data_IF_682988320312
#
_entry.id   IF_682988320312
#
_cell.length_a   1.000
_cell.length_b   1.000
_cell.length_c   1.000
_cell.angle_alpha   90.00
_cell.angle_beta   90.00
_cell.angle_gamma   90.00
#
_symmetry.space_group_name_H-M   'P 1'
#
loop_
_entity.id
_entity.type
_entity.pdbx_description
1 polymer ?
#
# COMPACT_ATOMS: atom_id res chain seq x y z
N UNK A 1 -49.50 -1.01 14.66
CA UNK A 1 -48.39 -0.60 13.82
C UNK A 1 -47.45 -0.19 14.52
N UNK A 2 -46.39 -1.26 13.39
CA UNK A 2 -44.81 -1.00 13.67
C UNK A 2 -44.29 -0.35 12.43
N UNK A 3 -44.48 0.79 12.37
CA UNK A 3 -43.38 1.49 11.17
C UNK A 3 -41.70 1.13 11.81
N UNK A 4 -40.94 -0.09 11.49
CA UNK A 4 -39.76 -0.26 11.33
C UNK A 4 -39.59 0.87 10.05
N UNK A 5 -39.19 1.98 10.17
CA UNK A 5 -38.58 2.83 9.20
C UNK A 5 -37.13 1.82 9.18
N UNK A 6 -36.78 1.30 8.29
CA UNK A 6 -35.67 0.60 8.10
C UNK A 6 -34.64 1.70 7.46
N UNK A 7 -34.08 2.07 8.36
CA UNK A 7 -32.97 3.65 8.08
C UNK A 7 -31.93 2.60 7.49
N UNK A 8 -32.13 2.37 6.42
CA UNK A 8 -30.51 1.98 5.54
C UNK A 8 -30.04 3.35 5.38
N UNK A 9 -29.32 3.52 6.03
CA UNK A 9 -28.33 4.67 5.71
C UNK A 9 -27.44 4.18 4.59
N UNK A 10 -27.39 5.08 3.83
CA UNK A 10 -26.71 5.09 2.60
C UNK A 10 -25.29 5.48 2.73
N UNK A 11 -24.60 5.02 2.68
CA UNK A 11 -23.00 5.27 3.26
C UNK A 11 -22.78 5.81 1.74
N UNK A 12 -21.82 7.28 2.40
CA UNK A 12 -21.02 8.30 1.23
C UNK A 12 -19.47 8.76 1.62
N UNK A 13 -18.93 8.77 0.59
CA UNK A 13 -17.59 9.35 0.78
C UNK A 13 -17.84 10.75 0.48
N UNK A 14 -16.86 11.58 1.68
CA UNK A 14 -16.79 12.93 2.12
C UNK A 14 -15.62 13.54 1.75
N UNK A 15 -15.22 14.55 1.44
CA UNK A 15 -13.92 15.49 1.34
C UNK A 15 -14.03 15.80 2.55
N UNK A 16 -13.29 16.50 3.73
CA UNK A 16 -12.70 17.61 4.22
C UNK A 16 -11.31 18.09 3.63
N UNK A 17 -11.47 19.30 3.53
CA UNK A 17 -10.38 20.13 3.17
C UNK A 17 -9.50 21.24 4.03
N UNK A 18 -8.50 21.24 4.49
CA UNK A 18 -8.02 21.70 5.45
C UNK A 18 -6.78 22.69 4.60
N UNK A 19 -7.29 24.17 4.79
CA UNK A 19 -6.40 24.95 4.29
C UNK A 19 -4.93 25.55 5.28
N UNK A 20 -4.12 25.59 4.92
CA UNK A 20 -3.08 26.53 5.72
C UNK A 20 -3.59 27.54 6.14
N UNK A 21 -4.23 28.57 5.84
CA UNK A 21 -5.23 29.26 7.11
C UNK A 21 -5.94 28.57 8.25
N UNK A 22 -5.96 27.58 7.96
CA UNK A 22 -7.09 26.90 9.30
C UNK A 22 -8.33 26.49 8.74
N UNK A 23 -8.83 27.29 7.59
CA UNK A 23 -10.17 27.07 7.09
C UNK A 23 -10.64 25.63 6.21
N UNK A 24 -11.78 24.65 7.06
CA UNK A 24 -11.93 23.33 6.41
C UNK A 24 -13.23 23.56 6.13
N UNK A 25 -13.28 23.03 4.71
CA UNK A 25 -13.96 22.99 3.69
C UNK A 25 -14.71 21.00 3.44
N UNK A 26 -15.86 21.16 3.38
CA UNK A 26 -16.41 20.01 3.31
C UNK A 26 -17.55 19.78 1.68
N UNK A 27 -17.37 18.31 1.49
CA UNK A 27 -17.82 18.27 -0.38
C UNK A 27 -17.80 16.81 0.06
N UNK A 28 -19.28 16.22 -0.44
CA UNK A 28 -20.03 15.04 -0.46
C UNK A 28 -19.49 14.64 -1.96
N UNK A 29 -19.36 13.19 -1.81
CA UNK A 29 -18.49 12.71 -3.62
C UNK A 29 -19.87 11.84 -3.74
N UNK A 30 -20.67 11.84 -2.62
CA UNK A 30 -22.06 10.72 -2.99
C UNK A 30 -21.81 9.72 -2.64
N UNK A 31 -22.68 8.43 -3.17
CA UNK A 31 -23.01 7.38 -2.69
C UNK A 31 -21.09 6.09 -2.47
N UNK A 32 -21.26 5.78 -1.39
CA UNK A 32 -20.16 5.05 -1.20
C UNK A 32 -20.02 3.52 -2.26
N UNK A 33 -21.19 2.97 -2.42
CA UNK A 33 -21.44 1.82 -3.22
C UNK A 33 -21.11 1.65 -4.86
N UNK A 34 -21.48 3.18 -5.05
CA UNK A 34 -21.50 3.57 -6.49
C UNK A 34 -19.99 3.78 -6.94
N UNK A 35 -19.40 4.30 -6.09
CA UNK A 35 -17.90 4.94 -6.32
C UNK A 35 -16.55 3.78 -5.79
N UNK A 36 -17.28 3.05 -4.96
CA UNK A 36 -16.21 1.47 -5.07
C UNK A 36 -17.17 0.75 -6.13
N UNK A 37 -18.29 0.73 -6.77
CA UNK A 37 -17.97 0.13 -8.19
C UNK A 37 -16.79 0.26 -9.17
N UNK A 38 -17.08 1.80 -9.32
CA UNK A 38 -16.11 2.25 -10.50
C UNK A 38 -14.83 2.06 -10.71
N UNK A 39 -14.33 2.65 -9.23
CA UNK A 39 -13.08 1.50 -8.44
C UNK A 39 -12.84 0.43 -8.95
N UNK A 40 -13.25 -0.82 -8.43
CA UNK A 40 -13.27 -2.15 -9.03
C UNK A 40 -13.65 -2.18 -10.63
N UNK A 41 -14.29 -1.44 -10.91
CA UNK A 41 -14.30 -1.97 -12.60
C UNK A 41 -12.65 -1.28 -13.07
N UNK A 42 -12.50 0.23 -12.88
CA UNK A 42 -11.57 0.44 -13.83
C UNK A 42 -10.25 0.04 -13.08
N UNK A 43 -10.15 -0.61 -11.70
CA UNK A 43 -8.99 -1.67 -11.45
C UNK A 43 -8.81 -3.00 -12.16
N UNK A 44 -10.19 -3.68 -12.31
CA UNK A 44 -10.08 -4.74 -12.69
C UNK A 44 -10.16 -4.27 -14.35
N UNK A 45 -10.54 -3.49 -15.46
CA UNK A 45 -10.10 -2.94 -16.64
C UNK A 45 -8.59 -2.73 -16.74
N UNK A 46 -7.86 -2.55 -15.93
CA UNK A 46 -6.49 -1.99 -15.52
C UNK A 46 -5.57 -3.30 -15.96
N UNK A 47 -6.18 -4.32 -14.70
CA UNK A 47 -5.26 -5.89 -14.59
C UNK A 47 -5.62 -6.50 -15.51
N UNK A 48 -7.04 -6.50 -16.78
CA UNK A 48 -7.12 -7.12 -17.64
C UNK A 48 -6.19 -6.39 -18.74
N UNK A 49 -5.37 -5.50 -18.81
CA UNK A 49 -5.17 -4.62 -20.18
C UNK A 49 -6.33 -3.87 -20.96
N UNK A 50 -7.44 -3.47 -20.54
CA UNK A 50 -8.88 -3.56 -21.55
C UNK A 50 -8.23 -1.73 -21.96
N UNK A 51 -9.21 -1.70 -22.87
CA UNK A 51 -9.07 -0.50 -23.54
C UNK A 51 -9.37 1.07 -22.83
N UNK A 52 -10.30 0.61 -21.75
CA UNK A 52 -11.42 1.71 -21.64
C UNK A 52 -11.10 1.76 -20.68
N UNK A 53 -9.90 1.22 -19.52
CA UNK A 53 -9.12 1.76 -18.21
C UNK A 53 -8.55 2.77 -17.69
N UNK A 54 -8.27 3.72 -19.15
CA UNK A 54 -7.84 4.95 -19.20
C UNK A 54 -9.19 6.06 -19.09
N UNK A 55 -10.34 5.85 -19.99
CA UNK A 55 -11.35 6.51 -19.44
C UNK A 55 -11.77 6.05 -18.21
N UNK A 56 -11.89 5.20 -17.83
CA UNK A 56 -12.33 4.31 -16.08
C UNK A 56 -11.79 5.72 -14.98
N UNK A 57 -10.59 5.51 -15.26
CA UNK A 57 -9.64 6.54 -14.07
C UNK A 57 -10.12 8.15 -14.34
N UNK A 58 -10.11 8.47 -15.96
CA UNK A 58 -10.59 9.85 -16.01
C UNK A 58 -11.86 10.33 -15.53
N UNK A 59 -12.90 9.30 -15.67
CA UNK A 59 -14.12 9.56 -15.21
C UNK A 59 -14.16 9.48 -13.60
N UNK A 60 -13.46 8.66 -12.91
CA UNK A 60 -13.22 8.80 -11.32
C UNK A 60 -12.65 9.96 -10.92
N UNK A 61 -11.63 10.92 -11.96
CA UNK A 61 -10.92 12.01 -11.24
C UNK A 61 -11.98 12.96 -11.53
N UNK A 62 -12.81 12.57 -12.31
CA UNK A 62 -13.70 13.79 -12.70
C UNK A 62 -14.90 13.98 -11.21
N UNK A 63 -15.17 12.35 -10.51
CA UNK A 63 -15.84 12.24 -9.77
C UNK A 63 -15.43 13.02 -8.38
N UNK A 64 -14.12 12.23 -8.13
CA UNK A 64 -13.50 12.31 -6.94
C UNK A 64 -12.50 13.99 -6.81
N UNK A 65 -11.87 14.21 -7.77
CA UNK A 65 -11.07 15.49 -7.70
C UNK A 65 -11.49 16.85 -8.29
N UNK A 66 -12.70 17.27 -9.39
CA UNK A 66 -13.13 18.28 -9.85
C UNK A 66 -13.65 18.62 -8.71
N UNK A 67 -14.70 18.20 -7.97
CA UNK A 67 -15.64 18.65 -6.91
C UNK A 67 -14.71 19.55 -5.88
N UNK A 68 -13.34 19.55 -5.58
CA UNK A 68 -12.56 20.01 -5.02
C UNK A 68 -11.13 20.96 -5.19
N UNK A 69 -11.38 21.23 -7.00
CA UNK A 69 -10.34 22.16 -7.52
C UNK A 69 -10.24 23.31 -7.30
N UNK A 70 -11.96 24.01 -7.41
CA UNK A 70 -11.32 24.93 -6.73
C UNK A 70 -11.33 25.37 -5.42
N UNK A 71 -11.84 24.66 -4.34
CA UNK A 71 -11.05 24.75 -2.77
C UNK A 71 -10.10 24.87 -3.11
N UNK A 72 -9.04 24.09 -3.56
CA UNK A 72 -8.02 23.72 -3.14
C UNK A 72 -7.09 24.91 -4.16
N UNK A 73 -7.52 25.57 -5.01
CA UNK A 73 -6.61 26.65 -5.62
C UNK A 73 -5.41 26.51 -6.25
N UNK A 74 -4.60 27.65 -5.77
CA UNK A 74 -3.32 27.22 -6.84
C UNK A 74 -1.89 26.74 -5.59
N UNK A 75 -2.69 25.53 -4.97
CA UNK A 75 -1.55 24.81 -4.30
C UNK A 75 -0.74 24.18 -4.85
N UNK A 76 0.05 24.00 -4.57
CA UNK A 76 1.47 23.07 -5.01
C UNK A 76 1.31 21.21 -4.52
N UNK A 77 0.97 21.87 -3.44
CA UNK A 77 1.22 20.06 -2.79
C UNK A 77 -0.26 20.10 -1.84
N UNK A 78 -0.85 18.91 -2.08
CA UNK A 78 -1.24 18.16 -1.82
C UNK A 78 -1.15 16.78 -0.62
N UNK A 79 -1.63 17.12 0.79
CA UNK A 79 -1.60 15.87 1.71
C UNK A 79 -2.68 15.01 1.32
N UNK A 80 -2.97 13.74 0.95
CA UNK A 80 -4.17 13.26 0.35
C UNK A 80 -4.28 11.78 1.90
N UNK A 81 -5.20 11.97 2.54
CA UNK A 81 -5.29 10.74 3.57
C UNK A 81 -6.81 10.13 3.06
N UNK A 82 -6.33 9.25 2.21
CA UNK A 82 -7.63 8.13 1.68
C UNK A 82 -8.38 7.13 2.83
N UNK A 83 -9.46 6.88 2.31
CA UNK A 83 -10.35 6.09 3.46
C UNK A 83 -10.95 4.80 2.43
N UNK A 84 -11.31 3.77 2.80
CA UNK A 84 -11.94 2.87 2.39
C UNK A 84 -11.13 2.43 0.92
N UNK A 85 -12.24 2.00 0.05
CA UNK A 85 -11.82 1.72 -1.28
C UNK A 85 -10.54 3.06 -1.81
N UNK A 86 -10.95 3.95 -1.30
CA UNK A 86 -10.18 5.13 -2.34
C UNK A 86 -8.91 4.81 -2.03
N UNK A 87 -8.54 4.09 -0.90
CA UNK A 87 -6.68 3.43 -0.74
C UNK A 87 -6.28 2.99 -1.84
N UNK A 88 -7.06 2.65 -2.75
CA UNK A 88 -6.92 1.82 -3.73
C UNK A 88 -6.91 2.38 -5.18
N UNK A 89 -7.13 4.03 -5.44
CA UNK A 89 -6.68 4.88 -6.32
C UNK A 89 -5.61 5.39 -6.20
N UNK A 90 -4.98 5.21 -7.78
CA UNK A 90 -3.65 5.40 -8.57
C UNK A 90 -3.96 7.25 -8.37
N UNK A 91 -4.21 8.03 -7.50
CA UNK A 91 -4.31 9.52 -7.24
C UNK A 91 -3.24 9.93 -8.58
N UNK A 92 -2.00 9.83 -8.33
CA UNK A 92 -1.11 10.06 -9.57
C UNK A 92 -1.32 10.03 -10.97
N UNK A 93 -2.23 9.16 -11.13
CA UNK A 93 -2.74 8.49 -12.52
C UNK A 93 -4.17 9.17 -12.99
N UNK A 94 -4.99 10.26 -11.51
CA UNK A 94 -5.78 10.61 -12.05
C UNK A 94 -5.69 11.59 -12.59
N UNK A 95 -7.12 12.17 -14.12
CA UNK A 95 -6.42 12.95 -15.47
C UNK A 95 -7.56 14.46 -14.40
N UNK A 96 -7.13 15.75 -14.70
CA UNK A 96 -7.68 16.58 -14.52
C UNK A 96 -8.50 16.86 -15.74
N UNK A 97 -10.24 17.53 -15.72
CA UNK A 97 -10.91 18.15 -16.26
C UNK A 97 -10.35 18.94 -17.33
N UNK A 98 -10.75 18.37 -18.83
CA UNK A 98 -10.66 19.32 -19.84
C UNK A 98 -8.94 19.06 -20.19
N UNK A 99 -8.75 18.54 -19.72
CA UNK A 99 -6.52 18.08 -20.01
C UNK A 99 -6.46 17.06 -19.85
N UNK A 100 -5.53 16.37 -20.98
CA UNK A 100 -4.75 15.55 -20.93
C UNK A 100 -3.65 15.14 -20.06
N UNK A 101 -3.54 15.84 -19.30
CA UNK A 101 -2.50 15.92 -17.67
C UNK A 101 -2.88 15.44 -16.41
N UNK A 102 -2.03 14.25 -16.13
CA UNK A 102 -2.06 13.93 -14.57
C UNK A 102 -2.32 14.60 -13.60
N UNK A 103 -2.71 14.16 -12.38
CA UNK A 103 -2.65 15.20 -11.27
C UNK A 103 -1.23 14.99 -10.46
N UNK A 104 -0.50 14.00 -11.11
CA UNK A 104 0.89 14.66 -10.51
C UNK A 104 1.79 15.66 -11.53
N UNK A 105 1.68 15.68 -12.71
CA UNK A 105 1.89 16.96 -13.51
C UNK A 105 1.59 18.56 -13.22
N UNK A 106 0.41 18.46 -11.93
CA UNK A 106 0.20 19.90 -11.66
C UNK A 106 0.41 19.43 -10.61
N UNK A 107 0.49 19.05 -9.48
CA UNK A 107 0.44 18.86 -8.00
C UNK A 107 1.89 18.08 -7.31
N UNK A 108 2.42 18.29 -6.43
CA UNK A 108 3.09 17.31 -5.16
C UNK A 108 2.09 16.52 -4.54
N UNK A 109 1.83 15.51 -4.72
CA UNK A 109 0.57 14.46 -4.10
C UNK A 109 1.86 13.88 -3.05
N UNK A 110 1.09 13.97 -1.87
CA UNK A 110 1.64 13.17 -1.29
C UNK A 110 0.46 12.31 0.09
N UNK A 111 0.66 11.02 -0.17
CA UNK A 111 -0.50 10.29 0.52
C UNK A 111 0.22 10.27 1.95
N UNK A 112 -0.81 10.25 2.77
CA UNK A 112 -0.49 9.91 3.91
C UNK A 112 -1.64 9.07 5.13
N UNK A 113 -1.23 8.34 5.96
CA UNK A 113 -2.33 7.53 6.67
C UNK A 113 -3.49 8.05 7.59
N UNK A 114 -2.84 9.54 7.79
CA UNK A 114 -3.64 10.73 8.83
C UNK A 114 -3.09 11.69 8.71
N UNK A 115 -4.08 12.66 8.58
CA UNK A 115 -2.97 14.39 9.32
C UNK A 115 -2.34 14.40 10.26
N UNK A 116 -2.30 13.12 11.45
CA UNK A 116 -1.23 13.46 12.62
C UNK A 116 0.15 12.93 12.38
N UNK A 117 0.83 12.53 10.58
CA UNK A 117 1.36 12.34 10.29
C UNK A 117 2.26 13.74 9.73
N UNK A 118 1.64 14.40 9.00
CA UNK A 118 1.72 16.25 9.47
C UNK A 118 2.85 16.46 10.55
N UNK A 119 2.49 16.33 11.63
CA UNK A 119 3.38 16.64 13.21
C UNK A 119 4.11 16.17 13.38
N UNK A 120 4.40 14.98 12.87
CA UNK A 120 5.82 14.19 12.91
C UNK A 120 6.99 14.70 11.82
N UNK A 121 6.29 14.44 10.40
CA UNK A 121 7.23 15.17 9.56
C UNK A 121 8.06 16.39 9.55
N UNK A 122 7.48 17.24 10.81
CA UNK A 122 7.91 18.40 10.93
C UNK A 122 9.21 18.31 11.88
N UNK A 123 9.29 16.75 12.75
CA UNK A 123 10.18 16.74 13.60
C UNK A 123 11.58 16.00 13.12
N UNK A 124 11.26 15.35 12.14
CA UNK A 124 12.48 14.75 11.46
C UNK A 124 13.37 14.84 10.86
N UNK A 125 14.21 15.95 12.16
CA UNK A 125 15.31 16.65 11.98
C UNK A 125 16.84 15.95 11.89
N UNK A 126 17.01 14.59 12.19
CA UNK A 126 17.77 13.62 12.61
C UNK A 126 17.88 12.51 11.02
N UNK A 127 19.64 12.37 10.02
CA UNK A 127 19.47 11.75 9.19
C UNK A 127 19.98 10.42 9.93
N UNK A 128 18.83 9.30 9.32
CA UNK A 128 19.04 8.49 10.05
C UNK A 128 20.05 7.64 9.23
N UNK A 129 21.29 6.86 9.97
CA UNK A 129 22.79 6.63 9.59
C UNK A 129 22.33 4.91 9.51
N UNK A 130 21.51 4.65 9.51
CA UNK A 130 21.43 3.11 9.76
C UNK A 130 21.36 2.82 8.34
N UNK A 131 22.17 1.27 7.80
CA UNK A 131 22.15 0.68 6.58
C UNK A 131 20.80 0.56 5.76
N UNK A 132 20.83 0.69 4.24
CA UNK A 132 19.60 0.66 3.95
C UNK A 132 19.73 -1.04 3.56
N UNK A 133 18.59 -1.29 3.18
CA UNK A 133 18.57 -2.63 2.83
C UNK A 133 17.54 -3.10 1.54
N UNK A 134 17.88 -4.05 0.78
CA UNK A 134 16.86 -4.36 -0.90
C UNK A 134 17.09 -5.93 -0.47
N UNK A 135 15.85 -6.21 -0.38
CA UNK A 135 15.29 -7.91 -0.77
C UNK A 135 14.83 -8.02 -1.87
N UNK A 136 15.27 -8.77 -2.53
CA UNK A 136 15.02 -9.22 -3.99
C UNK A 136 15.14 -11.00 -3.62
N UNK A 137 14.15 -11.07 -5.21
CA UNK A 137 14.43 -12.38 -5.37
C UNK A 137 14.24 -13.23 -4.93
N UNK A 138 13.41 -13.90 -4.08
CA UNK A 138 13.07 -14.62 -2.67
C UNK A 138 13.25 -15.91 -3.23
N UNK A 139 13.35 -17.10 -2.63
CA UNK A 139 13.51 -18.30 -3.01
C UNK A 139 12.29 -19.32 -1.81
N UNK A 140 11.24 -18.80 -2.80
CA UNK A 140 9.77 -18.95 -2.60
C UNK A 140 9.68 -20.73 -2.05
N UNK A 141 10.39 -21.57 -2.61
CA UNK A 141 10.59 -22.92 -2.24
C UNK A 141 11.20 -23.66 -1.21
N UNK A 142 12.02 -22.37 -0.19
CA UNK A 142 13.00 -22.76 0.67
C UNK A 142 12.28 -23.22 1.66
N UNK A 143 13.40 -23.92 2.61
CA UNK A 143 12.77 -24.68 3.85
C UNK A 143 12.93 -23.41 5.02
N UNK A 144 13.68 -22.23 4.65
CA UNK A 144 13.79 -20.99 5.34
C UNK A 144 15.16 -21.38 6.14
N UNK A 145 15.76 -20.38 6.91
CA UNK A 145 16.95 -20.91 7.65
C UNK A 145 16.26 -20.81 9.21
N UNK A 146 16.76 -21.98 10.25
CA UNK A 146 16.58 -22.10 11.33
C UNK A 146 16.83 -21.06 12.38
N UNK A 147 16.17 -20.00 12.75
CA UNK A 147 16.91 -19.44 14.04
C UNK A 147 16.49 -19.97 15.27
N UNK A 148 17.59 -19.71 16.27
CA UNK A 148 17.74 -20.43 17.57
C UNK A 148 16.71 -19.53 18.33
N UNK A 149 16.20 -18.53 17.75
CA UNK A 149 14.53 -17.64 18.77
C UNK A 149 13.19 -18.50 17.76
N UNK A 150 12.97 -18.44 19.17
CA UNK A 150 11.52 -19.78 19.30
C UNK A 150 10.34 -18.02 19.07
N UNK A 151 10.67 -17.73 17.90
CA UNK A 151 8.80 -16.77 17.96
C UNK A 151 7.56 -17.24 17.18
N UNK A 152 7.12 -17.46 18.30
CA UNK A 152 5.87 -18.37 18.30
C UNK A 152 4.30 -17.34 17.74
N UNK A 153 4.60 -17.08 17.07
CA UNK A 153 3.75 -16.61 16.15
C UNK A 153 2.88 -17.33 14.82
N UNK A 154 2.79 -18.86 15.68
CA UNK A 154 1.82 -19.49 14.58
C UNK A 154 0.44 -18.68 15.26
N UNK A 155 -0.05 -17.75 15.06
CA UNK A 155 -1.16 -17.67 14.36
C UNK A 155 -1.65 -18.60 13.84
N UNK A 156 -2.88 -19.27 13.63
CA UNK A 156 -3.26 -19.93 12.51
C UNK A 156 -3.70 -19.55 10.92
N UNK A 157 -2.93 -18.86 10.64
CA UNK A 157 -3.21 -18.55 9.40
C UNK A 157 -4.17 -19.09 8.37
N UNK A 158 -4.97 -18.38 7.70
CA UNK A 158 -6.17 -19.04 6.95
C UNK A 158 -5.57 -20.14 6.14
N UNK A 159 -6.31 -20.83 5.91
CA UNK A 159 -5.72 -22.14 5.04
C UNK A 159 -5.94 -21.97 3.63
N UNK A 160 -6.14 -20.41 3.06
CA UNK A 160 -6.05 -20.37 1.36
C UNK A 160 -4.94 -19.77 1.48
N UNK A 161 -3.88 -19.28 2.07
CA UNK A 161 -2.30 -19.07 1.49
C UNK A 161 -1.68 -20.60 0.94
N UNK A 162 -2.49 -21.43 1.15
CA UNK A 162 -1.34 -23.06 1.16
C UNK A 162 -2.32 -22.91 -0.17
N UNK A 163 -3.04 -22.96 -1.14
CA UNK A 163 -3.07 -23.34 -2.64
C UNK A 163 -2.76 -22.13 -3.53
N UNK A 164 -1.73 -21.31 -3.60
CA UNK A 164 -1.33 -19.99 -4.23
C UNK A 164 0.16 -20.57 -4.16
N UNK A 165 0.91 -21.02 -5.64
CA UNK A 165 2.13 -21.32 -6.00
C UNK A 165 2.60 -19.92 -6.50
N UNK A 166 3.41 -19.11 -5.87
CA UNK A 166 4.02 -18.38 -6.06
C UNK A 166 5.51 -18.70 -7.07
N UNK A 167 5.68 -17.75 -8.42
CA UNK A 167 6.98 -17.83 -9.68
C UNK A 167 7.78 -17.26 -9.08
N UNK A 168 9.17 -17.93 -9.35
CA UNK A 168 10.20 -17.51 -8.99
C UNK A 168 10.28 -15.64 -9.60
N UNK A 169 11.20 -14.80 -9.14
CA UNK A 169 11.20 -13.74 -9.81
C UNK A 169 12.69 -13.25 -10.04
N UNK A 170 13.17 -13.63 -11.32
CA UNK A 170 14.91 -14.06 -11.06
C UNK A 170 15.27 -12.66 -11.54
N UNK A 171 14.62 -11.54 -12.49
CA UNK A 171 15.23 -10.73 -12.64
C UNK A 171 14.96 -9.48 -11.65
N UNK A 172 14.08 -9.66 -10.71
CA UNK A 172 14.19 -8.87 -9.74
C UNK A 172 15.69 -8.97 -8.57
N UNK A 173 16.17 -10.30 -8.83
CA UNK A 173 18.11 -9.72 -8.81
C UNK A 173 18.67 -8.70 -9.10
N UNK A 174 18.60 -8.53 -10.46
CA UNK A 174 19.58 -7.46 -11.00
C UNK A 174 18.73 -6.30 -11.00
N UNK A 175 17.39 -5.99 -10.49
CA UNK A 175 17.09 -4.21 -9.92
C UNK A 175 17.44 -4.19 -8.43
N UNK A 176 17.49 -5.35 -7.58
CA UNK A 176 18.09 -5.39 -6.68
C UNK A 176 19.76 -5.00 -6.19
N UNK A 177 20.29 -5.45 -7.41
CA UNK A 177 22.08 -5.25 -7.48
C UNK A 177 21.88 -4.03 -7.93
N UNK A 178 21.22 -3.32 -8.84
CA UNK A 178 21.38 -2.03 -9.23
C UNK A 178 21.04 -1.11 -7.87
N UNK A 179 19.71 -1.51 -7.50
CA UNK A 179 19.46 -0.23 -6.28
C UNK A 179 20.54 -0.35 -5.03
N UNK A 180 20.81 -1.26 -4.80
CA UNK A 180 21.65 -1.44 -3.59
C UNK A 180 22.92 -1.26 -3.68
N UNK A 181 23.03 -0.83 -4.77
CA UNK A 181 24.57 0.22 -5.43
C UNK A 181 23.92 1.10 -5.27
N UNK A 182 23.20 2.00 -5.88
CA UNK A 182 22.15 3.27 -5.76
C UNK A 182 22.73 3.74 -4.39
N UNK A 183 22.11 2.82 -3.53
CA UNK A 183 22.07 3.43 -2.06
C UNK A 183 22.73 3.05 -1.36
N UNK A 184 23.84 2.64 -1.29
CA UNK A 184 25.05 1.98 -0.75
C UNK A 184 24.35 0.81 0.21
N UNK A 185 23.15 0.25 0.13
CA UNK A 185 22.63 -0.77 0.63
C UNK A 185 22.58 -2.24 1.25
N UNK A 186 22.23 -2.81 1.62
CA UNK A 186 22.51 -4.26 1.77
C UNK A 186 21.80 -5.10 0.61
N UNK A 187 22.02 -5.86 0.22
CA UNK A 187 21.68 -6.59 -0.84
C UNK A 187 21.14 -8.42 -0.20
N UNK A 188 20.01 -8.24 -0.18
CA UNK A 188 19.57 -10.26 0.22
C UNK A 188 18.38 -10.69 -0.87
N UNK A 189 19.18 -11.48 -0.88
CA UNK A 189 18.30 -12.77 -1.80
C UNK A 189 18.30 -14.02 -1.49
N UNK A 190 17.73 -15.17 -2.56
CA UNK A 190 17.69 -16.60 -2.32
C UNK A 190 16.88 -16.85 -0.97
N UNK A 191 17.12 -17.30 -0.43
CA UNK A 191 17.24 -18.00 1.04
C UNK A 191 16.85 -17.09 2.13
N UNK A 192 18.02 -16.02 1.97
CA UNK A 192 18.29 -15.26 2.98
C UNK A 192 16.99 -13.89 2.86
N UNK A 193 16.10 -13.64 1.52
CA UNK A 193 15.08 -12.88 1.44
C UNK A 193 14.43 -13.03 2.83
N UNK A 194 13.79 -13.13 3.93
CA UNK A 194 12.82 -14.29 4.23
C UNK A 194 11.74 -12.70 5.22
N UNK A 195 10.88 -13.16 5.70
CA UNK A 195 10.12 -12.20 6.50
C UNK A 195 10.95 -12.14 7.98
N UNK A 196 11.72 -12.95 8.53
CA UNK A 196 12.39 -13.26 9.75
C UNK A 196 13.51 -12.20 9.68
N UNK A 197 14.43 -12.36 8.29
CA UNK A 197 15.95 -11.42 8.02
C UNK A 197 14.46 -9.54 8.12
N UNK A 198 13.49 -9.19 7.67
CA UNK A 198 12.94 -8.14 7.70
C UNK A 198 12.51 -7.71 9.07
N UNK A 199 12.07 -8.31 9.65
CA UNK A 199 11.54 -8.53 11.09
C UNK A 199 12.65 -8.30 12.38
N UNK A 200 13.29 -8.71 12.02
CA UNK A 200 15.01 -8.45 12.81
C UNK A 200 15.47 -7.17 12.45
N UNK A 201 15.54 -5.94 11.53
CA UNK A 201 15.69 -4.80 11.46
C UNK A 201 15.28 -3.86 11.94
N UNK A 202 16.08 -3.03 13.18
CA UNK A 202 15.63 -1.93 13.26
C UNK A 202 16.10 -0.52 12.36
N UNK A 203 15.02 0.30 12.06
CA UNK A 203 14.51 1.24 11.37
C UNK A 203 16.07 1.61 10.14
N UNK A 204 16.26 0.83 9.38
CA UNK A 204 16.91 1.06 8.16
C UNK A 204 16.44 2.37 7.30
N UNK A 205 17.46 2.65 7.01
CA UNK A 205 17.56 4.17 6.28
C UNK A 205 16.13 3.83 5.01
N UNK A 206 17.00 2.83 3.89
CA UNK A 206 15.72 3.11 2.91
C UNK A 206 15.48 1.27 2.94
N UNK A 207 14.13 0.97 2.80
CA UNK A 207 13.82 -0.18 2.71
C UNK A 207 13.25 -0.47 0.79
N UNK A 208 14.07 -1.15 0.11
CA UNK A 208 13.75 -1.62 -1.28
C UNK A 208 12.88 -3.38 -1.34
N UNK A 209 12.18 -3.61 -1.62
CA UNK A 209 11.41 -4.68 -1.47
C UNK A 209 10.98 -5.21 -3.03
N UNK A 210 11.80 -6.06 -3.88
CA UNK A 210 11.41 -6.27 -5.15
C UNK A 210 11.23 -7.85 -5.14
N UNK A 211 9.42 -8.44 -4.77
CA UNK A 211 8.69 -9.38 -4.35
C UNK A 211 7.62 -9.40 -4.96
N UNK A 212 6.75 -10.66 -5.04
CA UNK A 212 4.98 -10.34 -4.80
C UNK A 212 4.40 -9.71 -3.50
N UNK A 213 3.37 -9.10 -4.11
CA UNK A 213 2.51 -8.43 -2.77
C UNK A 213 1.61 -9.01 -3.40
N UNK A 214 0.38 -8.85 -2.58
CA UNK A 214 -0.89 -9.24 -2.66
C UNK A 214 -2.17 -8.73 -1.94
N UNK A 215 -2.97 -8.77 -2.58
CA UNK A 215 -4.15 -7.42 -1.27
C UNK A 215 -5.44 -8.56 -1.38
N UNK A 216 -6.21 -9.37 -0.47
CA UNK A 216 -7.07 -10.23 -0.29
C UNK A 216 -8.29 -9.92 -0.19
N UNK A 217 -8.99 -9.37 -1.35
CA UNK A 217 -10.30 -8.52 -1.66
C UNK A 217 -11.35 -9.87 -1.35
N UNK A 218 -11.49 -10.56 -2.10
CA UNK A 218 -12.92 -11.11 -1.36
C UNK A 218 -13.03 -12.04 0.21
N UNK A 219 -12.09 -11.95 0.80
CA UNK A 219 -12.69 -12.31 2.40
C UNK A 219 -13.14 -11.96 3.23
N UNK A 220 -14.84 -11.93 3.06
CA UNK A 220 -16.13 -11.31 3.71
C UNK A 220 -15.73 -11.89 5.33
N UNK A 221 -15.08 -12.64 5.47
CA UNK A 221 -14.59 -13.66 6.85
C UNK A 221 -13.54 -12.86 8.24
N UNK A 222 -12.32 -12.14 7.01
CA UNK A 222 -11.74 -11.22 7.80
C UNK A 222 -12.11 -10.05 8.67
N UNK A 223 -12.20 -10.27 9.29
CA UNK A 223 -12.56 -8.81 10.36
C UNK A 223 -11.27 -7.99 10.60
N UNK A 224 -10.46 -7.85 10.35
CA UNK A 224 -8.98 -7.22 10.05
C UNK A 224 -8.58 -6.67 8.60
N UNK A 225 -8.59 -5.81 8.17
CA UNK A 225 -7.91 -5.39 7.37
C UNK A 225 -6.65 -5.54 6.86
N UNK A 226 -5.94 -5.01 8.14
CA UNK A 226 -4.38 -5.25 7.98
C UNK A 226 -3.96 -6.80 7.97
N UNK A 227 -5.25 -8.05 8.05
CA UNK A 227 -4.16 -9.14 7.47
C UNK A 227 -4.86 -9.16 5.81
N UNK A 228 -5.22 -8.52 4.99
CA UNK A 228 -5.60 -8.64 3.84
C UNK A 228 -4.21 -8.11 3.52
N UNK A 229 -3.36 -7.28 3.29
CA UNK A 229 -1.79 -6.54 2.80
C UNK A 229 -1.03 -7.79 2.96
N UNK A 230 -0.60 -8.38 2.21
CA UNK A 230 0.68 -9.15 2.06
C UNK A 230 1.69 -8.95 1.46
N UNK A 231 2.95 -9.27 1.84
CA UNK A 231 4.21 -9.62 0.49
C UNK A 231 4.71 -10.59 1.11
N UNK A 232 5.09 -11.80 -0.02
CA UNK A 232 5.92 -12.44 -0.12
C UNK A 232 7.15 -12.50 0.20
N UNK A 233 7.58 -13.75 0.66
CA UNK A 233 9.40 -13.73 0.97
C UNK A 233 9.85 -15.01 0.95
N UNK A 234 10.85 -15.58 1.03
CA UNK A 234 11.56 -17.08 0.70
C UNK A 234 10.98 -18.02 1.85
N UNK A 235 10.33 -19.33 1.72
CA UNK A 235 9.86 -19.90 1.95
C UNK A 235 8.23 -19.91 1.48
N UNK A 236 7.57 -19.17 0.79
CA UNK A 236 6.11 -19.27 1.05
C UNK A 236 5.34 -20.27 -0.20
N UNK A 237 5.96 -21.04 -0.60
CA UNK A 237 5.55 -22.28 -0.99
C UNK A 237 5.93 -23.56 -0.54
N UNK A 238 6.62 -23.13 0.96
CA UNK A 238 6.92 -23.99 1.56
C UNK A 238 6.23 -24.74 2.70
N UNK A 239 5.31 -25.35 2.75
CA UNK A 239 4.52 -25.63 4.15
C UNK A 239 5.66 -25.90 5.23
N UNK A 240 6.36 -27.10 4.96
CA UNK A 240 7.54 -26.87 6.11
C UNK A 240 8.64 -26.07 6.47
N UNK A 241 8.34 -24.96 5.96
CA UNK A 241 9.62 -23.93 5.91
C UNK A 241 9.70 -23.93 7.52
N UNK A 242 10.31 -23.01 7.93
CA UNK A 242 10.59 -22.22 8.98
C UNK A 242 10.09 -21.46 9.06
N UNK A 243 10.17 -19.98 8.26
CA UNK A 243 9.57 -18.91 7.83
C UNK A 243 8.19 -19.19 7.06
N UNK A 244 6.82 -18.68 7.09
CA UNK A 244 6.03 -18.83 5.94
C UNK A 244 6.42 -18.08 5.09
N UNK A 245 6.99 -17.37 5.14
CA UNK A 245 7.69 -16.59 3.71
C UNK A 245 6.22 -15.40 3.56
N UNK A 246 5.57 -15.06 4.82
CA UNK A 246 4.26 -14.03 4.40
C UNK A 246 4.75 -13.04 5.71
N UNK A 247 4.57 -11.77 5.18
CA UNK A 247 4.26 -10.65 5.55
C UNK A 247 2.93 -9.88 5.77
N UNK A 248 2.63 -9.97 6.29
CA UNK A 248 1.21 -9.12 6.67
C UNK A 248 1.13 -7.82 7.19
N UNK A 249 -0.09 -6.70 6.54
CA UNK A 249 0.63 -5.71 6.76
C UNK A 249 0.26 -5.36 8.53
N UNK A 250 -0.42 -6.16 8.89
CA UNK A 250 -0.70 -6.00 10.44
C UNK A 250 1.08 -6.20 11.30
N UNK A 251 1.22 -7.02 10.39
CA UNK A 251 3.27 -7.50 11.22
C UNK A 251 3.83 -6.06 11.28
N UNK A 252 3.86 -5.74 9.76
CA UNK A 252 4.36 -4.50 9.91
C UNK A 252 4.17 -3.39 10.40
N UNK A 253 2.56 -3.33 10.93
CA UNK A 253 2.40 -2.18 11.95
C UNK A 253 3.32 -2.62 13.54
N UNK A 254 4.20 -3.60 13.81
CA UNK A 254 4.56 -4.13 15.05
C UNK A 254 6.19 -3.81 14.96
N UNK A 255 6.95 -3.35 13.62
CA UNK A 255 7.99 -3.16 13.19
C UNK A 255 8.67 -1.87 14.10
N UNK A 256 9.73 -1.99 14.21
CA UNK A 256 10.58 -0.60 14.54
C UNK A 256 11.30 0.30 13.20
N UNK A 257 10.79 0.98 12.24
CA UNK A 257 10.60 1.61 11.50
C UNK A 257 10.44 3.19 11.59
N UNK A 258 10.13 3.46 12.96
CA UNK A 258 10.30 4.86 13.14
C UNK A 258 10.99 5.77 12.21
N UNK A 259 12.52 5.49 12.03
CA UNK A 259 13.57 6.20 11.73
C UNK A 259 13.98 5.61 10.45
N UNK A 260 13.02 5.10 9.71
CA UNK A 260 12.76 4.79 8.76
C UNK A 260 12.54 5.37 7.39
N UNK A 261 13.25 6.47 6.55
CA UNK A 261 12.62 7.46 5.41
C UNK A 261 12.11 7.10 4.15
N UNK A 262 12.42 5.98 4.13
CA UNK A 262 11.62 5.26 2.57
C UNK A 262 11.53 4.28 2.51
N UNK A 263 10.12 3.50 2.36
CA UNK A 263 10.04 1.92 1.84
C UNK A 263 9.36 1.92 0.48
N UNK A 264 10.10 1.40 -0.40
CA UNK A 264 9.88 0.59 -1.63
C UNK A 264 9.10 -0.84 -2.01
N UNK A 265 8.09 -0.90 -2.41
CA UNK A 265 7.44 -2.26 -3.06
C UNK A 265 7.27 -2.48 -4.56
N UNK A 266 8.12 -2.89 -4.83
CA UNK A 266 8.32 -3.10 -6.60
C UNK A 266 7.98 -4.76 -6.95
#
# INVERSE_FOLDING_TARGET
NNDNEDFTKEEKYAVFILKPTGEINFIDLGSARLLENKIEEALYSTKEYFDDADLLWKELGNIIFNPIIDVIGDSDTLFISPDGELNRVPFSALKIENSDRYLVDKYNLRLITTGRELLTLEKQENSNNNKSIVIANPFFDSKGISTNQNYDFKEKRSNLSQLKQWRALPYSEREGEVISNLINGQLVVGDKASSTFLKQKESPQIIHIASHAEFLSDQKDEYNPLLKGRIIFAGANNPNSFDDGILTALEITRLNWKETDLVVIS
#
